data_IF_787172970958
#
_entry.id   IF_787172970958
#
_cell.length_a   1.000
_cell.length_b   1.000
_cell.length_c   1.000
_cell.angle_alpha   90.00
_cell.angle_beta   90.00
_cell.angle_gamma   90.00
#
_symmetry.space_group_name_H-M   'P 1'
#
loop_
_entity.id
_entity.type
_entity.pdbx_description
1 polymer ?
#
# COMPACT_ATOMS: atom_id res chain seq x y z
N UNK A 1 10.64 -18.27 23.24
CA UNK A 1 11.06 -17.11 23.28
C UNK A 1 10.88 -16.17 22.09
N UNK A 2 9.52 -15.30 22.69
CA UNK A 2 9.48 -14.83 21.28
C UNK A 2 10.08 -13.83 20.67
N UNK A 3 10.78 -13.49 19.36
CA UNK A 3 11.69 -12.79 18.67
C UNK A 3 10.73 -11.46 18.89
N UNK A 4 11.63 -10.71 19.04
CA UNK A 4 11.09 -8.94 19.25
C UNK A 4 11.12 -8.29 17.92
N UNK A 5 11.33 -9.02 16.57
CA UNK A 5 12.27 -8.59 15.26
C UNK A 5 10.92 -8.70 14.01
N UNK A 6 9.85 -8.11 14.44
CA UNK A 6 8.48 -8.02 13.60
C UNK A 6 8.71 -6.00 13.04
N UNK A 7 9.38 -5.36 12.95
CA UNK A 7 9.99 -3.91 13.46
C UNK A 7 10.25 -3.20 11.85
N UNK A 8 10.60 -3.97 11.03
CA UNK A 8 11.32 -3.16 9.64
C UNK A 8 10.42 -3.69 8.46
N UNK A 9 9.68 -2.35 8.03
CA UNK A 9 9.50 -2.12 6.48
C UNK A 9 10.35 -2.46 5.62
N UNK A 10 9.42 -3.38 4.52
CA UNK A 10 10.59 -4.26 3.88
C UNK A 10 10.51 -4.06 2.57
N UNK A 11 11.21 -3.11 1.85
CA UNK A 11 10.95 -3.32 0.25
C UNK A 11 11.52 -3.89 -0.88
N UNK A 12 10.37 -4.81 -1.55
CA UNK A 12 10.57 -5.62 -3.33
C UNK A 12 10.55 -4.39 -3.73
N UNK A 13 12.11 -4.76 -4.58
CA UNK A 13 12.31 -4.28 -5.77
C UNK A 13 12.41 -5.17 -6.70
N UNK A 14 11.35 -4.85 -7.33
CA UNK A 14 11.33 -5.17 -9.33
C UNK A 14 12.01 -4.51 -10.08
N UNK A 15 12.80 -5.00 -11.30
CA UNK A 15 13.74 -3.68 -12.36
C UNK A 15 12.60 -3.75 -13.24
N UNK A 16 11.81 -4.48 -13.26
CA UNK A 16 10.47 -4.81 -14.73
C UNK A 16 9.04 -4.33 -14.51
N UNK A 17 8.07 -4.81 -15.15
CA UNK A 17 7.02 -4.98 -14.71
C UNK A 17 6.69 -5.72 -13.58
N UNK A 18 5.46 -4.92 -12.91
CA UNK A 18 5.05 -5.87 -12.14
C UNK A 18 3.20 -6.16 -12.72
N UNK A 19 2.50 -7.58 -12.68
CA UNK A 19 1.37 -7.88 -12.70
C UNK A 19 0.59 -8.28 -11.51
N UNK A 20 -0.39 -8.19 -10.85
CA UNK A 20 -1.34 -8.84 -10.08
C UNK A 20 -2.01 -9.47 -10.54
N UNK A 21 -2.38 -10.58 -10.42
CA UNK A 21 -2.82 -11.08 -11.10
C UNK A 21 -4.50 -10.99 -10.90
N UNK A 22 -5.47 -11.33 -11.61
CA UNK A 22 -6.92 -11.89 -11.02
C UNK A 22 -7.35 -12.73 -9.93
N UNK A 23 -6.47 -13.35 -9.18
CA UNK A 23 -6.43 -14.18 -8.20
C UNK A 23 -5.51 -13.78 -7.14
N UNK A 24 -4.23 -12.92 -7.64
CA UNK A 24 -3.48 -12.41 -6.80
C UNK A 24 -4.01 -12.00 -5.75
N UNK A 25 -3.39 -11.71 -4.86
CA UNK A 25 -3.24 -10.91 -3.26
C UNK A 25 -1.96 -9.87 -2.85
N UNK A 26 -2.16 -8.98 -3.10
CA UNK A 26 -0.80 -7.51 -2.49
C UNK A 26 -0.94 -7.68 -0.64
N UNK A 27 -0.15 -8.43 0.08
CA UNK A 27 -0.14 -8.28 1.68
C UNK A 27 0.65 -6.84 1.55
N UNK A 28 -0.05 -5.88 2.39
CA UNK A 28 0.72 -4.52 2.80
C UNK A 28 0.88 -4.72 4.13
N UNK A 29 1.36 -4.61 4.81
CA UNK A 29 2.35 -4.54 6.47
C UNK A 29 2.06 -3.67 6.79
N UNK A 30 1.61 -2.61 7.84
CA UNK A 30 1.98 -1.06 8.29
C UNK A 30 2.09 -1.02 9.88
N UNK A 31 2.92 -0.85 10.21
CA UNK A 31 3.47 -0.79 11.76
C UNK A 31 2.87 0.49 12.31
N UNK A 32 1.85 0.90 12.81
CA UNK A 32 1.17 1.78 13.34
C UNK A 32 1.62 2.78 14.34
N UNK A 33 2.62 1.82 15.20
CA UNK A 33 3.48 1.99 16.45
C UNK A 33 4.31 2.92 16.13
N UNK A 34 5.02 2.61 14.93
CA UNK A 34 6.54 3.55 13.98
C UNK A 34 6.13 3.99 13.29
N UNK A 35 4.71 4.45 12.34
CA UNK A 35 4.86 4.67 11.11
C UNK A 35 5.67 4.31 10.42
N UNK A 36 5.68 3.03 10.39
CA UNK A 36 6.77 2.07 9.00
C UNK A 36 5.89 1.22 8.05
N UNK A 37 5.74 1.18 6.85
CA UNK A 37 5.12 0.17 6.14
C UNK A 37 5.97 -0.64 5.43
N UNK A 38 5.56 -1.76 4.49
CA UNK A 38 6.08 -2.41 3.59
C UNK A 38 6.04 -1.64 2.12
N UNK A 39 6.63 -1.76 1.20
CA UNK A 39 6.67 -1.26 0.03
C UNK A 39 7.13 -1.98 -0.96
N UNK A 40 6.28 -2.06 -2.50
CA UNK A 40 6.66 -2.28 -3.63
C UNK A 40 7.64 -1.31 -4.39
N UNK A 41 8.15 -1.49 -5.08
CA UNK A 41 8.67 -0.57 -6.03
C UNK A 41 8.73 -1.64 -7.48
N UNK A 42 8.10 -0.45 -8.50
CA UNK A 42 8.25 -1.75 -9.61
C UNK A 42 8.86 -0.80 -10.92
N UNK A 43 8.78 -1.32 -12.28
CA UNK A 43 9.10 -0.33 -13.26
C UNK A 43 7.76 -0.42 -14.26
N UNK A 44 6.62 0.04 -13.61
CA UNK A 44 4.89 -0.62 -14.43
C UNK A 44 4.45 -1.37 -13.47
N UNK A 45 3.22 -1.17 -13.16
CA UNK A 45 2.29 -1.96 -12.59
C UNK A 45 0.88 -2.07 -13.73
N UNK A 46 0.63 -3.28 -13.13
CA UNK A 46 -0.80 -3.53 -13.84
C UNK A 46 -1.38 -4.36 -12.42
N UNK A 47 -2.50 -3.87 -12.57
CA UNK A 47 -3.44 -5.21 -11.38
C UNK A 47 -4.93 -5.26 -12.45
N UNK A 48 -4.80 -6.70 -12.44
CA UNK A 48 -6.18 -6.96 -13.47
C UNK A 48 -7.07 -7.50 -11.94
N UNK A 49 -8.42 -7.10 -12.77
CA UNK A 49 -9.53 -7.36 -12.46
C UNK A 49 -9.66 -8.40 -11.52
N UNK A 50 -10.08 -8.59 -10.24
CA UNK A 50 -10.39 -9.63 -9.24
C UNK A 50 -9.25 -9.22 -8.16
N UNK A 51 -7.81 -9.00 -8.53
CA UNK A 51 -6.29 -8.78 -7.60
C UNK A 51 -6.67 -7.87 -6.53
N UNK A 52 -6.84 -8.75 -5.14
CA UNK A 52 -7.23 -8.31 -3.79
C UNK A 52 -5.80 -7.54 -2.89
N UNK A 53 -6.33 -6.62 -2.32
CA UNK A 53 -5.42 -5.56 -1.32
C UNK A 53 -5.56 -6.45 -0.06
N UNK A 54 -4.66 -6.98 0.85
CA UNK A 54 -4.73 -6.93 2.21
C UNK A 54 -3.67 -6.21 2.91
N UNK A 55 -4.73 -5.50 3.98
CA UNK A 55 -4.01 -4.71 4.82
C UNK A 55 -3.38 -5.31 5.76
N UNK A 56 -2.81 -5.32 6.43
CA UNK A 56 -1.81 -6.13 8.06
C UNK A 56 -1.45 -5.27 8.92
N UNK A 57 -2.31 -4.69 9.10
CA UNK A 57 -1.75 -3.50 10.40
C UNK A 57 -0.89 -4.44 11.77
N UNK A 58 0.24 -3.44 12.29
CA UNK A 58 0.94 -4.11 13.15
C UNK A 58 0.81 -2.99 14.62
N UNK A 59 0.28 -3.46 15.46
CA UNK A 59 -0.01 -2.38 16.50
C UNK A 59 -1.54 -1.40 16.14
N UNK A 60 -1.70 -0.83 17.25
CA UNK A 60 -3.11 -0.65 17.27
C UNK A 60 -2.80 1.33 17.60
N UNK A 61 -1.86 2.21 17.21
CA UNK A 61 -1.85 3.52 17.29
C UNK A 61 -2.52 4.35 16.29
N UNK A 62 -3.10 5.27 17.02
CA UNK A 62 -3.75 6.39 16.15
C UNK A 62 -2.44 7.47 15.85
N UNK A 63 -2.17 7.73 14.32
CA UNK A 63 -1.37 8.06 13.68
C UNK A 63 -2.11 9.81 13.70
N UNK A 64 -1.44 10.36 12.96
CA UNK A 64 -1.63 11.78 12.72
C UNK A 64 -2.44 11.92 11.39
N UNK A 65 -3.41 12.90 11.28
CA UNK A 65 -4.09 13.14 10.12
C UNK A 65 -3.10 13.59 9.16
N UNK A 66 -3.02 13.15 7.98
CA UNK A 66 -2.40 13.65 6.74
C UNK A 66 -1.09 12.69 6.72
N UNK A 67 -0.49 11.61 7.57
CA UNK A 67 0.29 11.07 7.70
C UNK A 67 0.52 10.34 6.40
N UNK A 68 0.85 10.31 5.27
CA UNK A 68 1.35 9.28 3.74
C UNK A 68 1.99 8.49 3.55
N UNK A 69 1.61 6.90 3.07
CA UNK A 69 2.43 6.02 3.09
C UNK A 69 2.33 5.46 1.90
N UNK A 70 3.33 5.55 1.03
CA UNK A 70 3.49 4.70 -0.24
C UNK A 70 3.61 3.13 -0.10
N UNK A 71 2.16 2.27 -0.72
CA UNK A 71 2.57 0.80 -0.73
C UNK A 71 3.00 0.24 -1.87
N UNK A 72 2.48 1.14 -3.01
CA UNK A 72 3.24 0.84 -4.65
C UNK A 72 4.25 2.08 -4.88
N UNK A 73 5.44 1.68 -5.44
CA UNK A 73 6.09 3.25 -6.46
C UNK A 73 6.15 2.88 -7.38
N UNK A 74 5.97 3.23 -8.99
CA UNK A 74 5.40 2.85 -9.53
C UNK A 74 6.83 4.42 -10.94
N UNK A 75 7.83 3.29 -10.94
CA UNK A 75 9.24 4.02 -11.31
C UNK A 75 8.67 4.10 -12.66
N UNK A 76 8.32 3.43 -13.68
CA UNK A 76 7.60 3.84 -15.02
C UNK A 76 6.80 5.37 -15.02
N UNK A 77 6.84 5.97 -16.81
CA UNK A 77 6.19 7.23 -16.89
C UNK A 77 4.89 6.71 -16.91
N UNK A 78 4.02 5.22 -16.38
CA UNK A 78 3.06 5.59 -16.66
C UNK A 78 2.18 5.06 -15.46
N UNK A 79 0.72 5.43 -15.72
CA UNK A 79 -0.09 5.61 -14.54
C UNK A 79 0.04 4.58 -14.27
N UNK A 80 -0.52 3.34 -13.12
CA UNK A 80 -0.88 2.04 -12.73
C UNK A 80 -2.12 2.18 -13.23
N UNK A 81 -2.08 0.85 -14.08
CA UNK A 81 -3.07 0.00 -14.62
C UNK A 81 -4.28 -0.93 -13.82
N UNK A 82 -5.31 0.18 -14.05
CA UNK A 82 -6.32 -0.75 -13.10
C UNK A 82 -6.38 -0.92 -11.56
N UNK A 83 -6.93 -1.16 -10.41
CA UNK A 83 -7.04 -1.12 -9.04
C UNK A 83 -7.53 -2.63 -8.57
N UNK A 84 -7.56 -2.62 -7.22
CA UNK A 84 -7.36 -3.99 -6.46
C UNK A 84 -8.91 -3.76 -6.58
N UNK A 85 -9.87 -4.88 -6.56
CA UNK A 85 -10.99 -4.88 -6.55
C UNK A 85 -11.86 -4.45 -4.98
N UNK A 86 -11.00 -4.74 -3.96
CA UNK A 86 -11.63 -4.00 -2.46
C UNK A 86 -10.88 -2.83 -2.16
N UNK A 87 -9.96 -2.22 -3.30
CA UNK A 87 -9.62 -0.37 -2.59
C UNK A 87 -9.68 0.14 -4.33
N UNK A 88 -10.82 0.65 -4.44
CA UNK A 88 -10.77 1.59 -5.58
C UNK A 88 -10.38 3.03 -4.93
N UNK A 89 -9.93 3.70 -6.43
CA UNK A 89 -9.43 5.20 -5.72
C UNK A 89 -10.23 5.85 -5.29
N UNK A 90 -9.99 7.05 -4.43
CA UNK A 90 -10.31 8.13 -3.59
C UNK A 90 -11.13 7.36 -2.50
N UNK A 91 -11.12 5.91 -2.57
CA UNK A 91 -12.54 5.18 -1.32
C UNK A 91 -11.30 5.73 -0.41
N UNK A 92 -11.96 5.43 1.45
CA UNK A 92 -11.66 4.95 2.14
C UNK A 92 -12.00 3.59 3.16
N UNK A 93 -11.03 3.39 3.81
CA UNK A 93 -10.78 2.43 4.82
C UNK A 93 -10.80 2.57 5.82
N UNK A 94 -11.22 1.25 7.25
CA UNK A 94 -10.80 1.47 8.31
C UNK A 94 -9.73 0.35 8.57
N UNK A 95 -9.15 0.38 9.89
CA UNK A 95 -8.43 -0.41 10.15
C UNK A 95 -7.40 0.39 11.27
N UNK A 96 -8.50 -0.83 12.70
CA UNK A 96 -8.13 -0.26 13.72
C UNK A 96 -8.40 1.43 14.62
N UNK A 97 -7.79 2.17 14.61
CA UNK A 97 -8.45 3.89 14.94
C UNK A 97 -7.83 4.75 13.78
N UNK A 98 -7.21 4.36 12.32
CA UNK A 98 -6.80 4.88 11.56
C UNK A 98 -8.06 4.89 10.42
N UNK A 99 -8.67 5.47 9.64
CA UNK A 99 -8.94 5.41 8.60
C UNK A 99 -8.13 6.03 7.01
N UNK A 100 -7.76 5.79 6.37
CA UNK A 100 -7.08 5.61 5.02
C UNK A 100 -7.99 6.05 3.78
N UNK A 101 -7.33 6.91 3.55
CA UNK A 101 -7.83 7.79 1.69
C UNK A 101 -7.06 7.23 0.69
N UNK A 102 -7.28 6.60 -0.17
CA UNK A 102 -6.63 5.32 -1.50
C UNK A 102 -6.24 6.75 -2.11
N UNK A 103 -5.00 6.63 -2.95
CA UNK A 103 -4.76 7.51 -3.67
C UNK A 103 -4.21 6.70 -4.68
N UNK A 104 -4.22 6.33 -6.03
CA UNK A 104 -3.65 6.09 -7.41
C UNK A 104 -2.40 6.36 -8.09
N UNK A 105 -2.67 8.14 -7.89
CA UNK A 105 -1.72 8.74 -8.79
C UNK A 105 -1.26 9.46 -7.57
N UNK A 106 -0.85 8.97 -6.44
CA UNK A 106 0.28 9.54 -5.32
C UNK A 106 2.16 9.72 -5.77
N UNK A 107 2.41 10.12 -4.44
CA UNK A 107 4.15 10.32 -5.23
C UNK A 107 4.09 10.82 -6.05
N UNK A 108 4.84 10.79 -7.17
CA UNK A 108 4.92 11.46 -8.88
C UNK A 108 4.30 11.51 -9.54
N UNK A 109 2.96 11.13 -9.25
CA UNK A 109 1.61 11.21 -9.96
C UNK A 109 1.25 9.47 -10.57
N UNK A 110 1.74 8.19 -10.22
CA UNK A 110 1.62 7.38 -10.67
C UNK A 110 1.91 6.18 -9.52
N UNK A 111 1.95 6.39 -7.92
CA UNK A 111 1.87 5.82 -6.85
C UNK A 111 0.68 5.49 -6.31
N UNK A 112 0.49 4.25 -5.76
CA UNK A 112 -0.74 3.60 -4.91
C UNK A 112 -0.01 4.24 -3.40
N UNK A 113 -0.53 5.35 -2.92
CA UNK A 113 -0.51 5.75 -1.52
C UNK A 113 -1.65 5.69 -0.88
N UNK A 114 -1.36 5.83 0.58
CA UNK A 114 -2.63 5.60 1.63
C UNK A 114 -2.03 6.89 2.90
N UNK A 115 -3.51 7.81 2.80
CA UNK A 115 -2.99 8.91 3.56
C UNK A 115 -4.02 9.03 4.88
N UNK A 116 -3.83 8.69 6.12
CA UNK A 116 -4.54 9.44 7.07
C UNK A 116 -5.49 10.19 6.79
N UNK A 117 -6.99 10.03 7.32
CA UNK A 117 -8.04 11.09 7.13
C UNK A 117 -8.30 10.89 8.74
N UNK A 118 -8.96 12.15 9.26
CA UNK A 118 -9.76 12.26 10.29
C UNK A 118 -10.45 11.46 11.02
#
# INVERSE_FOLDING_TARGET
MPSIDANRATTLTIQSALTFESDGTYAYKLNTKRARADQVIANGVSIESGAQFSFVPVANKRLSAGTVFTAISDTSANPISGTFANLADGSTFTAGRNTYEVDYEGGDGNDLSLTVVP
#
